data_IF_044546761566
#
_entry.id   IF_044546761566
#
_cell.length_a   1.000
_cell.length_b   1.000
_cell.length_c   1.000
_cell.angle_alpha   90.00
_cell.angle_beta   90.00
_cell.angle_gamma   90.00
#
_symmetry.space_group_name_H-M   'P 1'
#
loop_
_entity.id
_entity.type
_entity.pdbx_description
1 polymer ?
#
# COMPACT_ATOMS: atom_id res chain seq x y z
N UNK A 1 -12.26 -1.16 -11.44
CA UNK A 1 -11.58 -2.25 -11.58
C UNK A 1 -11.07 -3.40 -12.92
N UNK A 2 -11.52 -3.82 -13.82
CA UNK A 2 -11.14 -4.20 -14.78
C UNK A 2 -10.57 -3.36 -15.67
N UNK A 3 -11.03 -2.59 -16.07
CA UNK A 3 -10.57 -1.49 -16.91
C UNK A 3 -8.84 -0.62 -16.52
N UNK A 4 -8.82 -0.32 -14.95
CA UNK A 4 -7.88 -0.27 -14.61
C UNK A 4 -7.02 -1.48 -14.76
N UNK A 5 -7.07 -2.68 -14.57
CA UNK A 5 -6.34 -3.65 -14.07
C UNK A 5 -5.43 -4.25 -15.68
N UNK A 6 -6.63 -3.76 -16.78
CA UNK A 6 -6.29 -3.69 -18.21
C UNK A 6 -5.29 -2.57 -18.58
N UNK A 7 -5.33 -1.56 -17.93
CA UNK A 7 -3.93 -0.43 -18.04
C UNK A 7 -3.13 -0.91 -16.99
N UNK A 8 -2.98 -1.24 -15.86
CA UNK A 8 -1.80 -1.59 -15.49
C UNK A 8 -0.87 -3.15 -15.87
N UNK A 9 -1.51 -3.79 -16.18
CA UNK A 9 -1.00 -4.57 -17.31
C UNK A 9 -0.36 -3.76 -18.24
N UNK A 10 -0.46 -2.99 -19.09
CA UNK A 10 0.18 -2.53 -20.13
C UNK A 10 1.67 -1.14 -20.14
N UNK A 11 0.88 -0.56 -18.74
CA UNK A 11 1.57 0.18 -18.39
C UNK A 11 2.82 -0.06 -17.97
N UNK A 12 3.31 -1.37 -17.19
CA UNK A 12 4.38 -1.70 -16.42
C UNK A 12 5.24 -2.80 -17.29
N UNK A 13 4.44 -3.27 -18.31
CA UNK A 13 5.04 -4.82 -18.79
C UNK A 13 5.76 -3.91 -19.84
N UNK A 14 5.91 -3.57 -20.92
CA UNK A 14 6.81 -3.64 -22.15
C UNK A 14 8.09 -3.07 -21.60
N UNK A 15 8.19 -1.60 -20.91
CA UNK A 15 9.65 -0.77 -20.17
C UNK A 15 10.34 -1.76 -19.69
N UNK A 16 9.64 -2.75 -18.86
CA UNK A 16 10.85 -3.15 -17.91
C UNK A 16 10.74 -5.06 -17.79
N UNK A 17 10.52 -5.19 -18.69
CA UNK A 17 11.04 -6.65 -19.21
C UNK A 17 12.48 -6.99 -19.92
N UNK A 18 12.76 -5.73 -21.05
CA UNK A 18 13.58 -4.79 -21.56
C UNK A 18 15.05 -4.64 -20.37
N UNK A 19 14.65 -3.91 -19.15
CA UNK A 19 15.55 -3.47 -18.02
C UNK A 19 16.22 -4.57 -17.37
N UNK A 20 15.11 -5.78 -16.80
CA UNK A 20 15.66 -6.65 -16.36
C UNK A 20 16.17 -8.11 -16.88
N UNK A 21 15.89 -7.83 -18.23
CA UNK A 21 16.45 -9.39 -18.75
C UNK A 21 18.05 -8.58 -18.60
N UNK A 22 18.48 -7.16 -18.75
CA UNK A 22 19.76 -7.31 -18.83
C UNK A 22 20.44 -7.05 -17.27
N UNK A 23 19.40 -6.77 -16.46
CA UNK A 23 19.67 -7.30 -14.85
C UNK A 23 19.75 -8.44 -14.44
N UNK A 24 18.80 -9.68 -15.43
CA UNK A 24 19.00 -11.25 -14.43
C UNK A 24 20.03 -12.31 -15.28
N UNK A 25 20.32 -11.48 -16.25
CA UNK A 25 21.44 -11.92 -17.07
C UNK A 25 22.80 -11.94 -15.81
N UNK A 26 22.85 -10.66 -14.78
CA UNK A 26 24.32 -10.45 -13.73
C UNK A 26 23.02 -11.52 -12.38
N UNK A 27 22.33 -11.80 -12.30
CA UNK A 27 21.79 -12.38 -11.19
C UNK A 27 21.51 -13.88 -11.35
N UNK A 28 22.41 -14.78 -12.05
CA UNK A 28 22.37 -15.94 -11.92
C UNK A 28 23.49 -16.94 -11.03
N UNK A 29 23.09 -15.89 -9.92
CA UNK A 29 23.96 -16.75 -8.48
C UNK A 29 23.49 -16.27 -7.60
N UNK A 30 22.37 -16.83 -7.03
CA UNK A 30 21.98 -16.52 -6.07
C UNK A 30 21.11 -17.71 -5.88
N UNK A 31 20.82 -18.38 -4.56
CA UNK A 31 19.73 -19.28 -4.13
C UNK A 31 18.22 -18.69 -4.04
N UNK A 32 18.05 -17.62 -3.86
CA UNK A 32 16.74 -16.97 -3.85
C UNK A 32 16.35 -16.29 -5.36
N UNK A 33 15.60 -17.28 -6.22
CA UNK A 33 15.22 -16.79 -7.49
C UNK A 33 14.47 -15.65 -7.38
N UNK A 34 14.28 -15.08 -8.73
CA UNK A 34 13.18 -13.84 -8.56
C UNK A 34 11.95 -14.35 -8.32
N UNK A 35 11.33 -13.40 -6.86
CA UNK A 35 9.97 -14.26 -7.05
C UNK A 35 9.21 -13.70 -8.15
N UNK A 36 8.01 -14.74 -8.80
CA UNK A 36 7.94 -14.95 -9.61
C UNK A 36 7.02 -14.01 -9.79
N UNK A 37 6.81 -12.59 -10.60
CA UNK A 37 5.23 -11.43 -11.05
C UNK A 37 4.71 -12.39 -11.26
N UNK A 38 3.46 -12.18 -11.29
CA UNK A 38 2.31 -12.81 -12.09
C UNK A 38 2.25 -12.23 -13.48
N UNK A 39 1.60 -13.11 -14.57
CA UNK A 39 0.91 -12.11 -15.34
C UNK A 39 0.42 -11.19 -15.72
N UNK A 40 -0.63 -10.65 -14.56
CA UNK A 40 -1.38 -9.44 -14.42
C UNK A 40 -1.16 -9.45 -12.27
N UNK A 41 -1.61 -8.05 -11.98
CA UNK A 41 -1.71 -7.99 -10.46
C UNK A 41 -2.99 -8.59 -10.17
N UNK A 42 -3.34 -8.54 -8.68
CA UNK A 42 -4.05 -9.36 -8.15
C UNK A 42 -4.39 -7.93 -7.13
N UNK A 43 -5.86 -7.01 -8.09
CA UNK A 43 -5.72 -5.88 -7.17
C UNK A 43 -7.18 -5.74 -6.45
N UNK A 44 -7.79 -7.37 -6.44
CA UNK A 44 -8.72 -7.11 -5.36
C UNK A 44 -8.28 -6.56 -3.97
N UNK A 45 -9.17 -5.81 -3.50
CA UNK A 45 -8.84 -5.13 -2.40
C UNK A 45 -10.04 -5.56 -1.24
N UNK A 46 -10.01 -5.49 -0.07
CA UNK A 46 -11.06 -5.82 1.07
C UNK A 46 -10.83 -4.37 2.08
N UNK A 47 -10.99 -3.13 2.09
CA UNK A 47 -10.50 -2.15 2.64
C UNK A 47 -11.63 -2.33 4.06
N UNK A 48 -11.40 -2.15 5.24
CA UNK A 48 -12.31 -1.95 6.19
C UNK A 48 -11.73 -0.55 7.09
N UNK A 49 -12.65 -0.56 8.09
CA UNK A 49 -12.33 0.59 9.37
C UNK A 49 -13.22 0.48 10.36
N UNK A 50 -13.03 2.02 11.33
CA UNK A 50 -13.75 2.03 12.66
C UNK A 50 -13.42 3.02 12.78
N UNK A 51 -14.22 4.00 14.08
CA UNK A 51 -14.41 4.68 14.86
C UNK A 51 -14.54 4.45 15.99
N UNK A 52 -13.71 4.84 17.35
CA UNK A 52 -14.16 5.22 18.67
C UNK A 52 -14.43 6.64 18.93
N UNK A 53 -15.73 6.69 18.91
CA UNK A 53 -15.98 7.85 18.79
C UNK A 53 -15.87 9.01 20.14
N UNK A 54 -15.91 8.18 21.26
CA UNK A 54 -15.23 8.80 22.37
C UNK A 54 -13.92 9.89 22.65
N UNK A 55 -12.89 9.36 21.90
CA UNK A 55 -11.52 9.52 21.76
C UNK A 55 -11.59 10.24 20.10
N UNK A 56 -12.10 10.70 19.20
CA UNK A 56 -12.69 11.10 18.05
C UNK A 56 -11.31 10.01 17.07
N UNK A 57 -11.05 9.02 17.33
CA UNK A 57 -10.43 8.66 16.78
C UNK A 57 -11.35 7.60 15.75
N UNK A 58 -10.56 7.26 14.56
CA UNK A 58 -11.17 6.57 13.30
C UNK A 58 -9.91 6.38 12.20
N UNK A 59 -10.09 4.75 11.97
CA UNK A 59 -8.83 4.11 11.01
C UNK A 59 -10.13 3.66 9.82
N UNK A 60 -8.68 3.20 8.74
CA UNK A 60 -9.11 2.48 7.36
C UNK A 60 -7.74 1.86 7.53
N UNK A 61 -8.04 0.63 6.55
CA UNK A 61 -6.71 -0.37 6.20
C UNK A 61 -7.45 -0.93 4.96
N UNK A 62 -6.75 -1.06 3.99
CA UNK A 62 -6.30 -1.99 3.22
C UNK A 62 -5.17 -3.01 2.87
N UNK A 63 -5.29 -3.63 1.94
CA UNK A 63 -4.02 -4.43 0.97
C UNK A 63 -4.20 -4.74 -0.14
N UNK A 64 -3.55 -5.05 -0.99
CA UNK A 64 -3.60 -5.64 -2.25
C UNK A 64 -2.64 -6.55 -2.50
N UNK A 65 -2.78 -7.46 -3.09
CA UNK A 65 -1.11 -8.54 -3.33
C UNK A 65 -0.69 -7.99 -4.19
N UNK A 66 -0.96 -7.58 -5.26
CA UNK A 66 -0.01 -6.28 -6.71
C UNK A 66 -0.22 -7.82 -7.03
N UNK A 67 1.60 -7.64 -7.90
CA UNK A 67 2.24 -8.56 -8.96
C UNK A 67 2.85 -9.72 -8.33
N UNK A 68 2.96 -9.78 -7.07
CA UNK A 68 3.45 -10.94 -6.32
C UNK A 68 3.39 -12.23 -6.48
N UNK A 69 3.50 -13.65 -6.44
CA UNK A 69 2.61 -14.35 -6.64
C UNK A 69 1.66 -14.65 -5.33
N UNK A 70 2.38 -14.24 -3.98
CA UNK A 70 1.84 -14.46 -2.77
C UNK A 70 1.71 -13.40 -2.21
N UNK A 71 0.36 -12.92 -1.29
CA UNK A 71 0.22 -11.94 -0.10
C UNK A 71 1.02 -12.41 0.77
N UNK A 72 1.78 -12.14 1.37
CA UNK A 72 2.92 -12.24 2.23
C UNK A 72 2.57 -11.04 3.75
N UNK A 73 1.72 -10.31 3.63
CA UNK A 73 2.07 -9.07 4.51
C UNK A 73 0.41 -9.42 4.93
N UNK A 74 0.72 -8.61 6.84
CA UNK A 74 -0.56 -9.11 7.16
C UNK A 74 -0.64 -8.16 8.08
N UNK A 75 -1.94 -7.45 8.56
CA UNK A 75 -2.10 -6.14 9.55
C UNK A 75 -3.37 -6.07 10.40
N UNK A 76 -3.18 -5.59 11.93
CA UNK A 76 -4.27 -5.48 12.52
C UNK A 76 -4.62 -4.25 13.07
N UNK A 77 -5.66 -4.30 13.92
CA UNK A 77 -6.49 -2.71 14.03
C UNK A 77 -7.23 -2.96 15.19
N UNK A 78 -6.81 -2.12 16.79
CA UNK A 78 -7.92 -2.40 17.74
C UNK A 78 -8.01 -0.96 18.03
N UNK A 79 -9.32 -0.93 17.89
CA UNK A 79 -9.88 0.66 17.98
C UNK A 79 -10.06 1.12 20.04
N UNK A 80 -9.61 -0.14 20.62
CA UNK A 80 -9.84 -0.51 22.07
C UNK A 80 -9.19 -1.81 22.52
N UNK A 81 -8.23 -1.92 23.44
CA UNK A 81 -7.22 -2.15 23.83
C UNK A 81 -8.20 -2.74 25.37
N UNK A 82 -7.91 -4.34 25.43
CA UNK A 82 -8.90 -4.96 26.42
C UNK A 82 -8.27 -4.96 27.78
N UNK A 83 -8.65 -4.48 28.92
CA UNK A 83 -7.68 -4.45 30.38
C UNK A 83 -7.11 -3.21 30.66
N UNK A 84 -7.07 -2.34 29.37
CA UNK A 84 -6.82 -0.59 29.44
C UNK A 84 -7.87 0.33 29.43
N UNK A 85 -8.01 1.56 30.30
CA UNK A 85 -8.68 1.97 30.00
C UNK A 85 -8.99 3.18 28.65
N UNK A 86 -10.01 3.68 29.03
CA UNK A 86 -10.46 4.22 27.36
C UNK A 86 -9.56 5.18 26.78
N UNK A 87 -9.45 5.67 25.17
CA UNK A 87 -8.46 5.94 24.68
C UNK A 87 -6.86 5.37 24.36
N UNK A 88 -6.47 3.90 24.72
CA UNK A 88 -5.68 3.28 24.51
C UNK A 88 -6.15 2.47 22.97
N UNK A 89 -5.44 2.33 22.11
CA UNK A 89 -5.64 1.71 20.97
C UNK A 89 -4.37 0.83 20.08
N UNK A 90 -4.46 -0.17 19.25
CA UNK A 90 -3.41 -0.70 18.81
C UNK A 90 -3.53 -0.93 17.40
N UNK A 91 -2.42 -0.60 16.25
CA UNK A 91 -2.51 -0.83 14.99
C UNK A 91 -1.10 -1.49 14.85
N UNK A 92 -0.77 -2.61 13.90
CA UNK A 92 -0.05 -2.86 12.99
C UNK A 92 -0.05 -3.58 11.35
N UNK A 93 1.16 -2.91 10.84
CA UNK A 93 1.19 -3.57 9.08
C UNK A 93 2.53 -4.37 9.85
N UNK A 94 2.92 -5.66 9.23
CA UNK A 94 3.57 -6.90 9.25
C UNK A 94 3.59 -7.13 7.63
N UNK A 95 5.15 -6.94 7.19
CA UNK A 95 5.40 -6.74 5.63
C UNK A 95 6.08 -8.61 6.22
N UNK A 96 5.95 -9.44 5.25
CA UNK A 96 5.80 -11.34 5.47
C UNK A 96 7.07 -10.78 4.25
N UNK A 97 8.05 -11.93 4.30
CA UNK A 97 9.22 -12.26 3.67
C UNK A 97 9.77 -13.92 3.55
N UNK A 98 9.58 -14.22 2.97
CA UNK A 98 9.88 -15.74 3.43
C UNK A 98 8.87 -16.84 3.13
N UNK A 99 7.33 -16.76 3.50
CA UNK A 99 6.27 -17.14 3.61
C UNK A 99 5.46 -16.38 4.89
N UNK A 100 4.27 -16.68 5.02
CA UNK A 100 3.11 -15.59 5.64
C UNK A 100 3.29 -16.08 7.07
N UNK A 101 4.28 -16.77 7.43
CA UNK A 101 4.05 -17.30 8.98
C UNK A 101 4.46 -16.16 9.94
N UNK A 102 5.88 -15.48 9.97
CA UNK A 102 5.53 -14.60 10.71
C UNK A 102 4.86 -13.38 10.71
N UNK A 103 4.26 -13.13 9.67
CA UNK A 103 3.61 -11.75 9.45
C UNK A 103 1.97 -12.40 9.91
N UNK A 104 1.22 -13.22 9.77
CA UNK A 104 0.00 -14.00 10.49
C UNK A 104 0.45 -14.14 11.90
N UNK A 105 1.82 -14.38 11.99
CA UNK A 105 1.91 -14.71 13.92
C UNK A 105 1.88 -13.26 14.60
N UNK A 106 2.70 -12.57 13.64
CA UNK A 106 2.66 -11.32 14.49
C UNK A 106 1.39 -10.48 14.34
N UNK A 107 0.42 -10.22 13.40
CA UNK A 107 -0.68 -9.82 13.51
C UNK A 107 -1.75 -10.14 14.37
N UNK A 108 -1.30 -11.14 14.65
CA UNK A 108 -2.27 -12.04 15.49
C UNK A 108 -1.83 -12.23 17.11
N UNK A 109 -0.76 -11.65 17.67
CA UNK A 109 0.15 -12.44 18.60
C UNK A 109 0.51 -11.32 19.41
N UNK A 110 0.77 -10.09 18.49
CA UNK A 110 2.00 -9.14 19.11
C UNK A 110 1.17 -8.18 20.30
N UNK A 111 -0.61 -7.77 19.60
CA UNK A 111 -1.80 -7.15 20.75
C UNK A 111 -1.23 -7.69 22.13
N UNK A 112 -1.33 -8.87 22.00
CA UNK A 112 -1.08 -9.84 23.32
C UNK A 112 -0.41 -9.82 23.97
N UNK A 113 0.99 -9.92 23.99
CA UNK A 113 2.25 -9.63 24.23
C UNK A 113 2.26 -8.19 24.69
N UNK A 114 1.72 -6.79 23.75
CA UNK A 114 2.15 -5.72 24.39
C UNK A 114 0.64 -5.45 25.61
N UNK A 115 0.12 -6.33 25.34
CA UNK A 115 -1.32 -5.84 26.82
C UNK A 115 -0.55 -6.94 28.09
N UNK A 116 0.11 -7.49 27.71
CA UNK A 116 0.98 -8.18 29.08
C UNK A 116 2.16 -7.64 29.53
N UNK A 117 2.97 -7.09 28.30
CA UNK A 117 4.04 -6.29 29.51
C UNK A 117 3.59 -4.60 29.89
N UNK A 118 2.34 -4.32 29.26
CA UNK A 118 2.04 -3.15 29.78
C UNK A 118 1.29 -3.48 31.18
N UNK A 119 0.51 -4.37 31.37
CA UNK A 119 -0.22 -4.47 32.53
C UNK A 119 -1.43 -3.49 32.97
N UNK A 120 -2.51 -4.14 33.53
CA UNK A 120 -3.41 -2.82 33.37
C UNK A 120 -3.23 -1.42 33.87
N UNK A 121 -2.26 -1.46 34.48
CA UNK A 121 -1.85 0.33 34.85
C UNK A 121 -0.25 0.96 34.27
N UNK A 122 -0.05 1.31 32.57
CA UNK A 122 0.94 1.44 31.88
C UNK A 122 1.47 2.46 32.52
N UNK A 123 2.77 2.99 33.04
CA UNK A 123 3.52 3.83 33.32
C UNK A 123 3.81 4.76 32.68
N UNK A 124 4.72 5.73 32.76
CA UNK A 124 5.18 6.33 32.22
C UNK A 124 6.22 6.44 30.58
N UNK A 125 5.67 6.98 29.94
CA UNK A 125 6.34 7.07 28.22
C UNK A 125 7.53 6.25 28.34
N UNK A 126 8.37 5.88 29.06
CA UNK A 126 9.88 5.78 28.85
C UNK A 126 9.29 4.32 29.53
N UNK A 127 8.74 4.08 30.41
CA UNK A 127 7.94 2.41 31.01
C UNK A 127 7.39 1.68 30.03
N UNK A 128 6.71 2.68 29.10
CA UNK A 128 5.71 1.71 28.16
C UNK A 128 6.52 1.66 26.93
N UNK A 129 7.29 2.41 26.31
CA UNK A 129 8.10 2.14 25.55
C UNK A 129 9.24 0.87 25.95
N UNK A 130 9.92 0.68 26.95
CA UNK A 130 10.24 -0.68 27.56
C UNK A 130 9.43 -1.69 27.37
N UNK A 131 8.22 -1.54 27.86
CA UNK A 131 7.25 -2.62 27.93
C UNK A 131 6.96 -3.28 26.13
N UNK A 132 6.66 -2.10 24.99
CA UNK A 132 6.89 -2.64 23.81
C UNK A 132 8.63 -3.28 23.10
N UNK A 133 9.35 -2.94 23.50
CA UNK A 133 10.92 -3.61 23.56
C UNK A 133 10.51 -5.37 23.73
N UNK A 134 10.15 -5.52 25.10
CA UNK A 134 10.26 -6.30 26.03
C UNK A 134 8.85 -7.53 25.21
N UNK A 135 7.75 -6.72 24.41
CA UNK A 135 6.74 -7.38 23.71
C UNK A 135 7.25 -8.21 22.48
N UNK A 136 7.99 -7.49 21.85
CA UNK A 136 8.75 -7.88 20.50
C UNK A 136 9.34 -8.62 20.69
N UNK A 137 10.68 -8.99 21.48
CA UNK A 137 10.93 -9.83 21.60
C UNK A 137 10.77 -11.08 22.39
N UNK A 138 9.56 -10.96 23.09
CA UNK A 138 9.30 -12.17 23.68
C UNK A 138 8.15 -12.98 22.59
N UNK A 139 7.77 -12.06 21.22
CA UNK A 139 6.84 -12.61 20.23
C UNK A 139 7.84 -13.28 19.50
N UNK A 140 8.80 -12.65 19.09
CA UNK A 140 9.98 -12.91 18.38
C UNK A 140 10.55 -14.43 19.42
N UNK A 141 10.89 -14.70 19.99
CA UNK A 141 11.24 -15.71 21.49
C UNK A 141 9.92 -17.03 21.20
N UNK A 142 8.54 -16.61 21.47
CA UNK A 142 7.48 -17.79 21.25
C UNK A 142 7.77 -18.02 19.20
N UNK A 143 7.86 -17.13 18.74
CA UNK A 143 7.91 -17.67 17.45
C UNK A 143 8.48 -18.94 17.19
N UNK A 144 10.00 -18.31 17.07
CA UNK A 144 11.42 -19.19 17.33
C UNK A 144 10.60 -20.89 18.08
N UNK A 145 10.41 -20.74 19.07
CA UNK A 145 9.28 -22.02 19.83
C UNK A 145 8.39 -22.85 19.34
N UNK A 146 8.02 -21.91 18.05
CA UNK A 146 6.86 -22.67 17.13
C UNK A 146 7.38 -22.84 15.94
N UNK A 147 8.67 -22.45 15.50
CA UNK A 147 9.23 -22.12 13.41
C UNK A 147 10.00 -24.12 13.45
N UNK A 148 9.45 -24.41 12.34
CA UNK A 148 9.41 -25.66 12.22
C UNK A 148 11.21 -25.55 11.24
N UNK A 149 12.05 -25.94 12.00
CA UNK A 149 13.70 -26.42 11.62
C UNK A 149 13.95 -26.14 10.10
N UNK A 150 14.69 -24.83 10.02
CA UNK A 150 15.26 -25.35 8.78
C UNK A 150 14.43 -24.21 7.82
N UNK A 151 13.37 -23.86 7.91
CA UNK A 151 12.53 -22.98 7.12
C UNK A 151 12.93 -21.55 7.09
N UNK A 152 13.11 -20.63 5.83
CA UNK A 152 13.37 -19.57 6.20
C UNK A 152 12.16 -18.56 6.00
N UNK A 153 12.68 -17.35 6.28
CA UNK A 153 10.84 -16.36 6.10
C UNK A 153 11.40 -15.66 7.77
N UNK A 154 10.44 -14.23 7.52
CA UNK A 154 10.57 -13.29 8.24
C UNK A 154 9.68 -12.17 8.33
N UNK A 155 9.20 -11.16 9.39
CA UNK A 155 8.55 -10.44 8.74
C UNK A 155 9.10 -9.14 9.56
N UNK A 156 8.45 -7.83 8.62
CA UNK A 156 9.10 -6.35 9.67
C UNK A 156 7.72 -6.44 10.58
N UNK A 157 7.85 -5.93 11.30
CA UNK A 157 6.63 -4.84 12.54
C UNK A 157 6.53 -3.60 12.75
N UNK A 158 5.71 -2.42 12.34
CA UNK A 158 5.71 -1.34 12.17
C UNK A 158 4.51 -1.43 13.39
N UNK A 159 4.50 -0.74 14.70
CA UNK A 159 3.08 -0.94 15.78
C UNK A 159 3.00 0.28 15.93
N UNK A 160 1.78 0.87 16.07
CA UNK A 160 1.27 2.50 16.80
C UNK A 160 0.26 1.84 17.90
N UNK A 161 1.34 2.46 19.10
CA UNK A 161 0.11 2.28 20.58
C UNK A 161 -0.62 3.55 20.69
N UNK A 162 -1.52 4.26 20.64
CA UNK A 162 -2.44 4.85 20.36
C UNK A 162 -2.38 4.71 22.26
N UNK A 163 -2.40 6.11 23.38
CA UNK A 163 -2.25 6.39 24.52
C UNK A 163 -3.37 7.61 24.54
N UNK A 164 -4.31 7.97 25.82
CA UNK A 164 -4.71 9.40 26.14
C UNK A 164 -3.95 10.86 25.46
N UNK A 165 -2.14 10.09 25.96
CA UNK A 165 -1.49 11.31 26.06
C UNK A 165 -0.38 11.28 24.94
N UNK A 166 -0.11 10.07 24.47
CA UNK A 166 1.20 9.82 23.44
C UNK A 166 0.44 8.62 22.40
N UNK A 167 1.39 8.78 21.48
CA UNK A 167 1.92 8.21 20.50
C UNK A 167 3.24 7.45 20.24
N UNK A 168 3.44 6.33 20.55
CA UNK A 168 3.88 5.19 20.34
C UNK A 168 4.37 4.69 19.32
N UNK A 169 5.28 4.92 18.30
CA UNK A 169 6.07 3.59 17.39
C UNK A 169 7.05 2.68 17.38
N UNK A 170 6.98 1.70 17.86
CA UNK A 170 7.68 0.97 18.19
C UNK A 170 7.97 0.00 15.90
N UNK A 171 8.48 -0.34 15.61
CA UNK A 171 9.13 -0.31 14.50
C UNK A 171 10.40 -0.99 14.10
N UNK A 172 10.67 -2.02 13.58
CA UNK A 172 11.13 -3.40 13.16
C UNK A 172 11.45 -3.80 12.07
N UNK A 173 12.25 -3.23 10.86
CA UNK A 173 12.26 -3.25 9.44
C UNK A 173 12.34 -2.18 8.50
N UNK A 174 11.86 -2.26 7.41
CA UNK A 174 11.27 -0.88 6.46
C UNK A 174 10.62 -0.70 5.95
N UNK A 175 9.34 -1.47 6.68
CA UNK A 175 7.79 -0.71 7.07
C UNK A 175 8.03 0.95 7.61
N UNK A 176 6.99 1.26 7.05
CA UNK A 176 6.92 3.04 7.39
C UNK A 176 6.19 3.70 8.13
N UNK A 177 5.93 4.19 9.50
CA UNK A 177 4.81 5.54 9.62
C UNK A 177 5.49 6.95 9.37
N UNK A 178 4.41 7.68 8.97
CA UNK A 178 4.36 9.15 8.75
C UNK A 178 3.17 9.84 9.76
N UNK A 179 3.47 10.63 10.65
CA UNK A 179 2.79 11.47 11.41
C UNK A 179 2.28 13.15 10.79
N UNK A 180 1.14 13.39 9.83
CA UNK A 180 0.76 14.73 9.52
C UNK A 180 0.28 15.37 11.10
N UNK A 181 0.68 16.45 10.77
CA UNK A 181 0.22 17.53 12.02
C UNK A 181 0.57 18.90 11.38
N UNK A 182 -0.73 20.03 11.60
CA UNK A 182 -0.99 21.39 11.04
C UNK A 182 -0.14 20.89 9.56
N UNK A 183 -0.76 20.62 8.75
CA UNK A 183 -0.78 20.31 7.14
C UNK A 183 0.88 20.11 7.15
N UNK A 184 2.15 19.21 7.82
CA UNK A 184 2.90 19.26 7.54
C UNK A 184 3.52 17.43 8.39
N UNK A 185 4.45 16.90 7.47
CA UNK A 185 4.97 15.89 8.49
C UNK A 185 5.60 16.17 9.10
N UNK A 186 5.47 15.60 10.51
CA UNK A 186 5.77 16.56 12.08
C UNK A 186 6.50 15.21 12.30
N UNK A 187 6.87 14.20 11.77
CA UNK A 187 7.34 12.53 12.71
C UNK A 187 7.30 11.61 11.07
N UNK A 188 8.31 10.65 11.01
CA UNK A 188 8.59 9.86 10.43
C UNK A 188 9.56 9.02 10.47
N UNK A 189 9.18 7.86 10.78
CA UNK A 189 10.07 6.65 11.02
C UNK A 189 11.33 6.30 10.03
N UNK A 190 12.55 5.95 10.50
CA UNK A 190 13.91 5.30 9.30
C UNK A 190 13.81 3.84 9.17
N UNK A 191 13.71 3.77 8.05
CA UNK A 191 14.16 1.83 7.56
C UNK A 191 14.98 1.45 8.25
N UNK A 192 14.78 0.20 8.71
CA UNK A 192 16.15 -0.97 8.96
C UNK A 192 16.67 -1.22 7.91
N UNK A 193 18.11 -1.14 7.67
CA UNK A 193 18.18 -1.54 6.07
C UNK A 193 20.02 -2.07 6.74
N UNK A 194 20.42 -3.22 5.82
CA UNK A 194 21.67 -3.20 6.39
C UNK A 194 23.12 -2.27 6.34
N UNK A 195 22.53 -1.44 5.71
CA UNK A 195 23.49 -0.43 5.20
C UNK A 195 24.20 0.59 5.84
N UNK A 196 22.36 1.19 7.04
CA UNK A 196 22.62 2.26 8.17
C UNK A 196 23.78 2.02 9.05
N UNK A 197 23.89 2.85 9.50
CA UNK A 197 25.44 2.80 10.17
C UNK A 197 25.53 1.81 11.71
N UNK A 198 24.20 2.35 12.28
CA UNK A 198 24.21 1.21 13.48
C UNK A 198 23.95 -0.07 13.17
N UNK A 199 23.34 -0.40 12.50
CA UNK A 199 22.92 -1.82 11.83
C UNK A 199 24.04 -2.20 11.06
N UNK A 200 24.74 -1.90 10.16
CA UNK A 200 25.81 -2.44 9.93
C UNK A 200 26.60 -2.62 10.55
N UNK A 201 27.21 -2.10 11.90
CA UNK A 201 27.66 -2.12 12.84
C UNK A 201 27.63 -3.44 13.64
N UNK A 202 26.36 -3.54 13.85
CA UNK A 202 25.67 -4.65 14.68
C UNK A 202 26.25 -5.91 14.04
N UNK A 203 25.80 -5.87 12.66
CA UNK A 203 25.74 -7.04 11.64
C UNK A 203 27.77 -7.23 11.57
N UNK A 204 28.34 -6.68 11.56
CA UNK A 204 29.67 -7.03 11.23
C UNK A 204 30.34 -7.08 12.71
N UNK A 205 30.33 -6.68 13.54
CA UNK A 205 30.30 -7.34 15.00
C UNK A 205 29.54 -8.84 15.29
N UNK A 206 28.53 -8.99 14.83
CA UNK A 206 28.05 -10.43 15.05
C UNK A 206 28.67 -11.30 13.63
N UNK A 207 29.76 -10.96 13.08
CA UNK A 207 30.31 -11.59 12.82
C UNK A 207 29.95 -11.84 11.13
N UNK A 208 28.83 -11.04 10.72
CA UNK A 208 28.08 -11.00 9.42
C UNK A 208 28.73 -10.43 8.47
N UNK A 209 28.76 -10.43 7.22
CA UNK A 209 28.75 -9.36 5.99
C UNK A 209 27.57 -8.74 5.07
N UNK A 210 28.15 -7.53 4.49
CA UNK A 210 26.88 -7.20 3.83
C UNK A 210 27.29 -7.54 2.51
N UNK A 211 26.62 -7.59 1.11
CA UNK A 211 26.90 -7.95 -0.20
C UNK A 211 25.58 -7.61 -1.08
N UNK A 212 25.80 -6.45 -1.79
CA UNK A 212 24.94 -6.09 -2.88
C UNK A 212 23.59 -5.26 -1.76
N UNK A 213 24.26 -4.87 -1.09
CA UNK A 213 23.19 -4.02 0.03
C UNK A 213 22.41 -4.58 0.57
N UNK A 214 22.19 -6.03 0.45
CA UNK A 214 21.71 -7.18 1.47
C UNK A 214 22.61 -7.66 2.53
N UNK A 215 22.39 -8.44 3.60
CA UNK A 215 22.53 -8.60 4.88
C UNK A 215 23.01 -10.56 4.32
N UNK A 216 24.61 -10.83 4.51
CA UNK A 216 24.59 -12.12 3.99
C UNK A 216 24.27 -12.17 2.34
N UNK A 217 24.13 -11.37 1.84
CA UNK A 217 23.67 -11.05 0.31
C UNK A 217 22.27 -11.66 0.00
N UNK A 218 21.57 -11.82 0.80
CA UNK A 218 20.34 -12.77 0.62
C UNK A 218 18.96 -11.33 1.53
N UNK A 219 19.26 -10.96 2.87
CA UNK A 219 18.14 -10.13 3.32
C UNK A 219 18.37 -8.56 3.39
N UNK A 220 17.33 -8.03 2.68
CA UNK A 220 17.69 -6.48 2.29
C UNK A 220 16.82 -5.47 3.76
N UNK A 221 16.39 -6.45 4.63
CA UNK A 221 16.12 -5.81 6.05
C UNK A 221 17.63 -6.39 6.53
N UNK A 222 17.42 -5.35 7.88
CA UNK A 222 18.68 -5.99 8.84
C UNK A 222 17.56 -6.03 10.55
N UNK A 223 16.17 -5.51 10.47
CA UNK A 223 15.33 -6.13 11.73
C UNK A 223 14.39 -6.50 11.12
N UNK A 224 14.18 -7.67 11.77
CA UNK A 224 12.80 -8.69 11.28
C UNK A 224 11.86 -9.71 12.71
N UNK A 225 11.27 -9.39 12.99
CA UNK A 225 10.62 -11.14 13.37
C UNK A 225 10.65 -12.26 12.75
N UNK A 226 11.26 -13.30 13.16
CA UNK A 226 11.04 -14.91 12.26
C UNK A 226 13.11 -14.67 12.12
N UNK A 227 13.38 -14.52 10.92
CA UNK A 227 14.46 -15.30 10.00
C UNK A 227 16.02 -15.56 11.19
N UNK A 228 15.30 -16.53 11.54
CA UNK A 228 16.02 -17.28 12.72
C UNK A 228 17.48 -17.82 12.72
N UNK A 229 17.45 -17.77 11.34
CA UNK A 229 19.09 -18.42 10.76
C UNK A 229 20.48 -17.37 10.87
N UNK A 230 19.68 -16.31 10.73
CA UNK A 230 20.07 -14.85 10.72
C UNK A 230 20.52 -14.69 12.45
N UNK A 231 20.11 -15.46 13.20
CA UNK A 231 19.64 -14.94 14.59
C UNK A 231 20.55 -16.49 15.93
N UNK A 232 21.38 -16.84 15.34
CA UNK A 232 22.19 -17.70 15.63
C UNK A 232 24.22 -17.77 16.10
N UNK A 233 24.29 -15.89 16.09
CA UNK A 233 25.43 -15.57 15.98
C UNK A 233 26.12 -16.09 18.00
N UNK A 234 27.10 -16.73 18.27
CA UNK A 234 27.86 -17.23 19.40
C UNK A 234 27.54 -15.75 20.34
N UNK A 235 27.34 -16.12 21.87
CA UNK A 235 27.50 -15.34 23.02
C UNK A 235 26.46 -14.16 22.53
N UNK A 236 25.67 -13.99 21.95
CA UNK A 236 25.17 -12.43 21.25
C UNK A 236 23.98 -12.26 21.86
N UNK A 237 23.06 -11.65 22.56
CA UNK A 237 21.63 -11.49 22.80
C UNK A 237 21.08 -11.15 21.36
N UNK A 238 19.69 -11.52 21.67
CA UNK A 238 18.80 -11.01 20.62
C UNK A 238 18.54 -10.10 19.97
N UNK A 239 18.91 -9.33 20.60
CA UNK A 239 19.07 -8.01 19.98
C UNK A 239 20.58 -7.73 19.74
N UNK A 240 21.26 -8.06 19.24
CA UNK A 240 23.27 -8.12 19.16
C UNK A 240 22.73 -8.81 17.47
N UNK A 241 21.91 -9.51 17.64
CA UNK A 241 22.29 -10.42 16.17
C UNK A 241 22.14 -9.80 14.94
N UNK A 242 22.74 -10.55 13.30
CA UNK A 242 22.73 -9.86 12.24
C UNK A 242 21.40 -9.53 12.32
N UNK A 243 20.34 -10.28 12.14
CA UNK A 243 18.97 -9.72 12.17
C UNK A 243 18.38 -9.46 13.94
N UNK A 244 17.90 -8.11 14.16
CA UNK A 244 17.55 -7.84 15.22
C UNK A 244 15.41 -7.97 15.44
N UNK A 245 15.36 -8.23 15.79
CA UNK A 245 13.61 -8.27 16.75
C UNK A 245 13.62 -7.52 17.63
N UNK A 246 14.88 -6.45 17.78
CA UNK A 246 14.17 -5.34 18.84
C UNK A 246 13.62 -4.30 17.71
N UNK A 247 12.70 -3.43 18.77
CA UNK A 247 11.97 -2.45 17.62
C UNK A 247 12.56 -1.02 18.46
N UNK A 248 13.61 -0.39 17.35
CA UNK A 248 13.52 1.15 18.04
C UNK A 248 12.14 1.74 17.92
N UNK A 249 11.68 2.13 19.33
CA UNK A 249 10.67 2.70 19.91
C UNK A 249 10.72 3.89 20.17
N UNK A 250 9.61 5.02 19.97
CA UNK A 250 9.52 6.48 19.81
C UNK A 250 8.25 6.93 20.36
N UNK A 251 8.65 7.70 21.79
CA UNK A 251 7.22 8.26 22.47
C UNK A 251 6.90 9.77 21.93
N UNK A 252 5.81 9.80 20.91
CA UNK A 252 5.18 11.49 20.18
C UNK A 252 4.42 12.15 21.71
N UNK A 253 4.37 12.87 22.18
CA UNK A 253 3.44 13.72 23.09
C UNK A 253 2.27 14.17 21.96
N UNK A 254 1.57 13.79 22.45
CA UNK A 254 -0.33 14.21 20.97
C UNK A 254 -0.29 15.41 21.16
N UNK A 255 -0.56 16.32 20.33
CA UNK A 255 -1.29 17.57 20.51
C UNK A 255 -2.47 17.86 19.36
N UNK A 256 -3.01 18.56 19.58
CA UNK A 256 -4.76 18.90 19.32
C UNK A 256 -4.41 18.99 17.37
N UNK A 257 -2.96 19.40 16.95
CA UNK A 257 -3.04 19.49 15.56
C UNK A 257 -2.70 18.18 15.23
N UNK A 258 -2.59 17.16 15.61
CA UNK A 258 -2.70 15.98 15.29
C UNK A 258 -3.10 15.53 13.74
N UNK A 259 -2.85 15.40 12.56
CA UNK A 259 -4.02 15.05 11.51
C UNK A 259 -4.55 13.29 11.82
N UNK A 260 -3.18 12.90 11.29
CA UNK A 260 -3.10 11.54 11.10
C UNK A 260 -2.04 10.66 11.05
N UNK A 261 -1.90 9.53 11.48
CA UNK A 261 -0.85 8.88 11.33
C UNK A 261 -0.95 7.78 9.67
N UNK A 262 -0.05 7.41 9.27
CA UNK A 262 0.09 6.60 8.07
C UNK A 262 0.94 5.95 8.09
N UNK A 263 0.09 4.11 8.24
CA UNK A 263 2.01 3.30 8.16
C UNK A 263 1.39 2.43 7.14
N UNK A 264 2.50 1.97 6.16
CA UNK A 264 2.43 1.48 5.04
C UNK A 264 3.80 0.20 4.89
N UNK A 265 3.74 -0.97 4.52
CA UNK A 265 4.84 -1.66 3.75
C UNK A 265 5.59 -1.06 3.07
N UNK A 266 7.14 -0.93 2.70
CA UNK A 266 7.71 -0.76 1.47
C UNK A 266 6.94 -0.72 -0.04
N UNK A 267 6.45 -1.65 -0.15
CA UNK A 267 5.53 -1.42 -1.90
C UNK A 267 4.76 -0.10 -1.75
N UNK A 268 4.40 0.36 -0.47
CA UNK A 268 3.43 1.94 -0.94
C UNK A 268 4.46 2.44 -0.86
N UNK A 269 5.86 2.28 0.15
CA UNK A 269 7.30 3.97 0.26
C UNK A 269 8.30 3.96 -0.98
N UNK A 270 8.28 2.59 -1.70
CA UNK A 270 8.79 2.34 -2.72
C UNK A 270 8.38 3.29 -4.04
N UNK A 271 7.03 3.07 -3.98
CA UNK A 271 6.27 4.19 -5.14
C UNK A 271 6.45 5.43 -5.00
N UNK A 272 6.15 6.10 -3.03
CA UNK A 272 5.63 7.52 -3.19
C UNK A 272 6.66 7.69 -1.90
N UNK A 273 6.85 8.95 -1.96
CA UNK A 273 7.88 9.52 -0.73
C UNK A 273 6.64 9.82 0.11
N UNK A 274 7.57 10.09 1.58
CA UNK A 274 6.31 10.52 2.67
C UNK A 274 5.77 11.71 2.77
N UNK A 275 6.44 12.97 2.27
CA UNK A 275 5.71 13.95 1.82
C UNK A 275 4.73 14.03 0.90
N UNK A 276 4.85 13.11 -0.37
CA UNK A 276 3.78 12.71 -1.44
C UNK A 276 2.35 12.38 -0.59
N UNK A 277 2.89 11.50 0.16
CA UNK A 277 1.70 10.74 0.67
C UNK A 277 0.78 11.11 1.70
N UNK A 278 1.42 12.06 2.41
CA UNK A 278 1.26 12.74 3.26
C UNK A 278 0.17 13.78 2.34
N UNK A 279 0.64 14.87 1.28
CA UNK A 279 -0.23 15.52 0.83
C UNK A 279 -1.33 15.23 0.46
N UNK A 280 -1.33 13.66 -0.62
CA UNK A 280 -1.87 12.82 -0.96
C UNK A 280 -3.21 12.80 0.14
N UNK A 281 -3.16 12.05 0.89
CA UNK A 281 -3.88 11.79 2.16
C UNK A 281 -4.73 12.65 2.71
N UNK A 282 -3.80 14.78 2.74
CA UNK A 282 -4.32 15.17 3.64
C UNK A 282 -5.81 15.94 2.36
N UNK A 283 -5.17 15.73 0.84
CA UNK A 283 -5.95 16.44 -0.17
C UNK A 283 -7.51 15.20 -0.26
N UNK A 284 -7.28 14.21 -0.26
CA UNK A 284 -8.16 12.90 -0.21
C UNK A 284 -9.65 13.16 0.97
N UNK A 285 -8.71 13.47 2.45
CA UNK A 285 -9.81 13.98 3.55
C UNK A 285 -10.56 14.97 3.48
N UNK A 286 -10.16 16.09 2.37
CA UNK A 286 -10.87 17.16 2.30
C UNK A 286 -12.12 16.94 1.24
N UNK A 287 -11.97 16.18 0.76
CA UNK A 287 -12.88 15.16 -0.15
C UNK A 287 -13.78 14.72 0.69
N UNK A 288 -13.86 14.14 1.67
CA UNK A 288 -14.68 13.36 2.82
C UNK A 288 -14.68 11.75 2.35
N UNK A 289 -13.85 11.23 2.02
CA UNK A 289 -13.30 10.11 1.74
C UNK A 289 -13.28 9.63 3.14
N UNK A 290 -14.02 8.12 3.29
CA UNK A 290 -14.11 7.18 3.99
C UNK A 290 -12.38 6.96 4.87
N UNK A 291 -11.62 6.92 5.55
CA UNK A 291 -10.09 6.44 5.54
C UNK A 291 -10.26 4.67 5.07
N UNK A 292 -11.10 4.19 5.19
CA UNK A 292 -10.73 2.64 4.12
C UNK A 292 -10.65 2.78 3.00
N UNK A 293 -11.58 3.90 2.36
CA UNK A 293 -11.58 3.95 0.78
C UNK A 293 -9.99 4.75 0.56
N UNK A 294 -10.15 5.77 1.10
CA UNK A 294 -8.76 6.42 0.59
C UNK A 294 -7.31 5.67 1.05
N UNK A 295 -7.44 4.43 2.01
CA UNK A 295 -6.11 3.88 1.55
C UNK A 295 -6.14 2.95 0.64
N UNK A 296 -8.02 2.28 0.31
CA UNK A 296 -7.90 1.26 -1.42
C UNK A 296 -7.29 2.62 -2.59
N UNK A 297 -8.01 3.81 -2.10
CA UNK A 297 -7.15 4.42 -3.50
C UNK A 297 -5.77 4.77 -3.44
N UNK A 298 -5.20 4.90 -2.42
CA UNK A 298 -3.53 5.03 -2.07
C UNK A 298 -3.09 4.11 -2.52
N UNK A 299 -3.57 2.47 -2.39
CA UNK A 299 -3.07 1.33 -2.74
C UNK A 299 -2.95 1.39 -4.79
N UNK A 300 -4.04 1.74 -4.90
CA UNK A 300 -4.26 1.46 -6.66
C UNK A 300 -3.56 2.67 -7.01
N UNK A 301 -3.14 4.22 -6.38
CA UNK A 301 -2.03 4.60 -7.05
C UNK A 301 -0.84 4.41 -7.06
N UNK A 302 -0.23 3.52 -5.98
CA UNK A 302 1.09 3.14 -5.84
C UNK A 302 1.06 1.97 -6.97
N UNK A 303 0.50 0.65 -7.26
CA UNK A 303 0.00 -0.07 -8.49
C UNK A 303 0.10 1.06 -9.30
N UNK A 304 -0.47 1.93 -10.20
CA UNK A 304 -0.45 2.33 -11.04
C UNK A 304 1.05 3.27 -11.40
N UNK A 305 1.45 3.79 -10.21
CA UNK A 305 3.19 4.07 -10.10
C UNK A 305 4.15 3.31 -10.48
N UNK A 306 3.97 2.18 -10.47
CA UNK A 306 4.77 0.47 -10.80
C UNK A 306 5.29 0.04 -9.67
N UNK A 307 4.28 0.32 -8.63
CA UNK A 307 4.77 -0.61 -7.18
C UNK A 307 4.53 -2.03 -7.85
N UNK A 308 5.57 -3.27 -7.43
CA UNK A 308 5.74 -4.53 -8.00
C UNK A 308 5.27 -5.45 -6.75
N UNK A 309 4.93 -5.02 -6.07
CA UNK A 309 4.82 -5.69 -4.29
C UNK A 309 3.47 -5.79 -3.70
N UNK A 310 3.54 -6.58 -2.58
CA UNK A 310 2.45 -6.56 -1.57
C UNK A 310 1.98 -5.20 -1.27
N UNK A 311 0.70 -4.63 -1.04
CA UNK A 311 1.33 -3.33 -0.38
C UNK A 311 -0.47 -3.21 0.85
N UNK A 312 0.72 -2.94 2.23
CA UNK A 312 -0.74 -2.84 2.95
C UNK A 312 -0.64 -0.82 3.31
N UNK A 313 -1.99 -0.91 3.94
CA UNK A 313 -1.81 0.56 4.70
C UNK A 313 -2.64 0.83 5.43
N UNK A 314 -2.35 1.30 6.66
CA UNK A 314 -3.50 1.57 7.96
C UNK A 314 -3.27 3.15 7.98
N UNK A 315 -4.57 3.91 7.77
CA UNK A 315 -4.82 5.46 8.09
C UNK A 315 -5.14 5.39 9.63
N UNK A 316 -4.30 6.28 10.25
CA UNK A 316 -5.30 6.45 11.93
C UNK A 316 -5.60 8.27 11.43
N UNK A 317 -6.72 8.15 11.65
CA UNK A 317 -7.42 9.75 12.03
C UNK A 317 -7.39 9.95 13.20
N UNK A 318 -7.29 11.22 13.69
CA UNK A 318 -7.11 11.91 14.99
C UNK A 318 -8.13 13.00 14.77
N UNK A 319 -8.48 13.49 15.76
CA UNK A 319 -9.44 15.05 15.82
C UNK A 319 -8.68 16.00 15.06
N UNK A 320 -7.86 16.12 14.64
CA UNK A 320 -7.56 17.43 13.95
C UNK A 320 -7.27 17.42 12.34
N UNK A 321 -7.86 15.85 12.04
CA UNK A 321 -7.97 15.74 10.37
C UNK A 321 -8.69 16.79 9.56
N UNK A 322 -8.05 16.66 8.51
CA UNK A 322 -8.78 17.58 7.76
C UNK A 322 -10.46 17.46 7.46
N UNK A 323 -10.84 18.12 7.37
CA UNK A 323 -12.24 17.72 6.98
C UNK A 323 -12.91 18.42 5.34
N UNK A 324 -13.80 17.34 5.16
CA UNK A 324 -14.76 17.77 3.83
C UNK A 324 -14.21 19.40 3.83
N UNK A 325 -13.66 19.58 2.58
CA UNK A 325 -14.05 21.45 2.56
C UNK A 325 -14.57 21.34 0.68
N UNK A 326 -15.47 22.19 0.68
CA UNK A 326 -16.65 22.61 -0.61
C UNK A 326 -15.75 22.69 -1.41
N UNK A 327 -14.59 23.78 -1.28
CA UNK A 327 -13.93 23.97 -2.41
C UNK A 327 -13.04 22.92 -2.94
N UNK A 328 -12.58 22.30 -2.26
CA UNK A 328 -11.73 20.90 -2.47
C UNK A 328 -12.69 19.51 -3.43
N UNK A 329 -13.68 19.39 -3.30
CA UNK A 329 -14.71 18.71 -3.80
C UNK A 329 -15.19 19.30 -5.22
N UNK A 330 -15.39 21.09 -5.22
CA UNK A 330 -15.37 21.57 -6.46
C UNK A 330 -14.50 21.26 -7.55
N UNK A 331 -13.31 21.36 -6.84
CA UNK A 331 -11.99 21.49 -7.76
C UNK A 331 -11.45 19.83 -8.49
N UNK A 332 -12.05 18.78 -7.31
CA UNK A 332 -12.12 17.42 -7.71
C UNK A 332 -13.43 16.58 -8.94
N UNK A 333 -14.54 17.74 -8.70
CA UNK A 333 -15.39 17.04 -9.99
C UNK A 333 -14.75 18.05 -11.12
N UNK A 334 -14.78 19.15 -11.27
CA UNK A 334 -14.15 20.01 -12.47
C UNK A 334 -13.03 19.23 -13.00
N UNK A 335 -12.14 18.84 -12.29
CA UNK A 335 -11.03 17.61 -12.68
C UNK A 335 -10.78 16.55 -13.21
N UNK A 336 -12.52 15.49 -12.40
CA UNK A 336 -12.78 14.48 -12.99
C UNK A 336 -13.38 15.06 -14.49
N UNK A 337 -14.43 15.56 -14.62
CA UNK A 337 -15.45 16.37 -15.82
C UNK A 337 -14.18 16.54 -17.02
N UNK A 338 -13.43 17.33 -16.57
CA UNK A 338 -12.15 17.39 -17.51
C UNK A 338 -11.18 16.36 -18.13
N UNK A 339 -10.81 15.80 -17.04
CA UNK A 339 -10.20 14.14 -17.47
C UNK A 339 -11.33 13.69 -18.08
N UNK A 340 -12.31 12.98 -18.27
CA UNK A 340 -13.03 12.48 -18.66
C UNK A 340 -13.98 13.11 -20.41
N UNK A 341 -13.69 14.83 -20.42
CA UNK A 341 -13.84 14.85 -21.60
C UNK A 341 -12.72 14.74 -22.74
N UNK A 342 -11.54 14.94 -22.07
CA UNK A 342 -10.36 14.94 -22.80
C UNK A 342 -10.28 13.47 -23.48
N UNK A 343 -10.73 12.69 -22.28
CA UNK A 343 -10.38 11.16 -22.90
C UNK A 343 -11.28 11.08 -23.93
N UNK A 344 -12.22 11.63 -24.15
CA UNK A 344 -12.92 11.16 -25.45
C UNK A 344 -12.52 12.16 -26.70
N UNK A 345 -12.15 12.98 -26.56
CA UNK A 345 -11.34 14.06 -27.60
C UNK A 345 -10.51 12.70 -28.02
N UNK A 346 -9.79 12.53 -27.26
CA UNK A 346 -8.39 11.95 -27.68
C UNK A 346 -8.81 10.31 -28.48
N UNK A 347 -9.96 9.96 -27.99
CA UNK A 347 -10.68 8.46 -28.63
C UNK A 347 -11.59 8.58 -30.23
N UNK A 348 -11.78 9.95 -30.04
CA UNK A 348 -12.44 10.25 -31.33
C UNK A 348 -11.79 10.28 -32.44
N UNK A 349 -9.97 10.39 -32.34
CA UNK A 349 -9.09 11.40 -33.11
C UNK A 349 -8.48 9.84 -33.65
N UNK A 350 -9.21 9.82 -35.19
CA UNK A 350 -8.74 8.54 -36.27
C UNK A 350 -9.43 7.85 -36.52
N UNK A 351 -9.12 6.82 -37.16
CA UNK A 351 -10.07 6.10 -37.49
C UNK A 351 -10.45 4.39 -36.51
N UNK A 352 -9.78 4.66 -35.77
CA UNK A 352 -9.34 3.31 -34.88
C UNK A 352 -9.03 4.44 -33.11
N UNK A 353 -9.87 3.96 -32.23
CA UNK A 353 -9.70 4.43 -31.01
C UNK A 353 -7.94 4.48 -30.14
N UNK A 354 -7.04 5.08 -30.02
CA UNK A 354 -5.91 4.64 -28.83
C UNK A 354 -6.43 3.99 -28.15
N UNK A 355 -5.14 2.96 -28.02
CA UNK A 355 -5.20 2.03 -26.73
C UNK A 355 -5.35 3.02 -25.02
N UNK A 356 -5.95 2.55 -24.11
CA UNK A 356 -6.31 3.10 -23.05
C UNK A 356 -4.75 3.53 -22.42
N UNK A 357 -3.70 2.94 -23.02
CA UNK A 357 -2.38 3.11 -22.46
C UNK A 357 -1.76 3.85 -23.19
N UNK A 358 -2.34 4.61 -24.91
CA UNK A 358 -1.54 5.62 -25.49
C UNK A 358 -2.92 6.73 -24.72
N UNK A 359 -3.74 7.14 -24.58
CA UNK A 359 -4.28 8.11 -24.01
C UNK A 359 -3.52 8.52 -22.15
N UNK A 360 -3.35 7.24 -21.44
CA UNK A 360 -2.96 7.42 -20.27
C UNK A 360 -1.07 8.39 -20.51
N UNK A 361 -0.45 8.22 -21.53
CA UNK A 361 0.79 8.75 -21.81
C UNK A 361 0.45 9.87 -21.98
N UNK A 362 -0.24 10.35 -24.09
CA UNK A 362 -0.74 11.74 -23.94
C UNK A 362 -1.26 12.42 -22.85
N UNK A 363 -2.09 12.21 -21.63
CA UNK A 363 -2.52 13.01 -20.91
C UNK A 363 -1.18 13.30 -19.68
N UNK A 364 -0.44 12.08 -19.85
CA UNK A 364 0.94 12.22 -18.57
C UNK A 364 1.64 13.30 -19.11
N UNK A 365 1.79 13.89 -20.68
CA UNK A 365 1.97 14.72 -21.02
C UNK A 365 2.09 15.71 -21.43
N UNK A 366 0.72 16.26 -21.03
CA UNK A 366 -0.10 16.98 -20.51
C UNK A 366 0.14 18.26 -19.21
N UNK A 367 0.12 19.38 -19.15
CA UNK A 367 0.57 20.02 -18.10
C UNK A 367 -1.32 20.12 -17.74
N UNK A 368 -1.81 19.69 -16.71
CA UNK A 368 -3.13 19.43 -16.24
C UNK A 368 -3.11 19.64 -14.71
N UNK A 369 -3.98 21.04 -14.40
CA UNK A 369 -3.62 21.55 -13.27
C UNK A 369 -4.51 21.12 -12.42
N UNK A 370 -4.06 20.70 -11.13
CA UNK A 370 -5.10 20.51 -9.62
C UNK A 370 -5.09 19.03 -9.82
N UNK A 371 -4.03 18.24 -10.65
CA UNK A 371 -4.19 16.76 -9.82
C UNK A 371 -3.83 16.62 -9.02
N UNK A 372 -4.53 15.67 -8.28
CA UNK A 372 -3.84 15.15 -6.66
C UNK A 372 -2.21 15.32 -6.45
N UNK A 373 -2.14 16.29 -5.24
CA UNK A 373 -0.48 16.44 -4.84
C UNK A 373 -0.12 14.78 -4.36
N UNK A 374 1.17 14.78 -5.18
CA UNK A 374 2.03 13.30 -4.57
C UNK A 374 1.47 11.92 -5.58
N UNK A 375 0.03 11.66 -5.65
CA UNK A 375 -0.62 11.11 -6.59
C UNK A 375 -0.81 11.51 -7.92
N UNK A 376 -1.01 12.39 -8.24
CA UNK A 376 -0.99 13.54 -10.06
C UNK A 376 -1.99 12.61 -10.43
N UNK A 377 -1.46 12.15 -12.11
CA UNK A 377 -2.25 11.64 -12.82
C UNK A 377 -3.04 10.26 -12.42
N UNK A 378 -1.86 9.45 -11.50
CA UNK A 378 -2.11 8.05 -11.64
C UNK A 378 -2.95 7.44 -10.29
N UNK A 379 -3.39 8.57 -9.50
CA UNK A 379 -4.41 9.15 -8.55
C UNK A 379 -5.92 9.04 -9.35
N UNK A 380 -5.92 9.45 -10.64
CA UNK A 380 -7.08 9.72 -11.59
C UNK A 380 -7.18 8.73 -12.40
N UNK A 381 -6.19 7.60 -12.25
CA UNK A 381 -6.30 6.36 -13.32
C UNK A 381 -7.82 5.73 -13.47
N UNK A 382 -8.34 5.59 -12.47
CA UNK A 382 -9.83 4.98 -12.25
C UNK A 382 -10.37 5.91 -13.38
N UNK A 383 -10.65 7.19 -13.04
CA UNK A 383 -11.53 7.99 -13.84
C UNK A 383 -11.50 7.74 -15.22
N UNK A 384 -9.89 8.07 -15.76
CA UNK A 384 -9.41 7.76 -17.25
C UNK A 384 -9.96 6.26 -17.35
N UNK A 385 -9.65 5.50 -16.67
CA UNK A 385 -10.05 4.08 -17.64
C UNK A 385 -11.99 3.65 -17.56
N UNK A 386 -12.26 4.80 -16.39
CA UNK A 386 -13.59 4.48 -16.98
C UNK A 386 -14.80 5.55 -17.91
N UNK A 387 -13.82 6.89 -18.06
CA UNK A 387 -14.30 7.58 -19.46
C UNK A 387 -14.06 6.82 -20.44
N UNK A 388 -12.86 6.60 -20.49
CA UNK A 388 -12.11 5.32 -21.79
C UNK A 388 -13.26 4.12 -21.62
N UNK A 389 -13.71 3.50 -21.04
CA UNK A 389 -15.06 2.41 -21.16
C UNK A 389 -15.88 3.00 -21.82
N UNK A 390 -16.41 3.74 -21.47
CA UNK A 390 -17.70 4.11 -21.55
C UNK A 390 -17.84 4.75 -23.07
N UNK A 391 -16.57 5.35 -23.18
CA UNK A 391 -16.20 6.06 -24.56
C UNK A 391 -16.11 4.38 -25.57
N UNK A 392 -15.46 3.69 -25.31
CA UNK A 392 -15.57 2.09 -26.44
C UNK A 392 -17.10 1.49 -26.10
N UNK A 393 -17.77 1.07 -25.04
CA UNK A 393 -19.36 1.13 -24.98
C UNK A 393 -20.01 1.50 -26.42
N UNK A 394 -20.51 3.26 -25.90
CA UNK A 394 -21.00 4.04 -26.92
C UNK A 394 -20.52 3.82 -28.06
N UNK A 395 -19.04 3.78 -28.74
CA UNK A 395 -18.54 3.61 -30.05
C UNK A 395 -19.08 2.11 -30.29
N UNK A 396 -19.09 0.89 -29.81
CA UNK A 396 -19.45 -0.20 -30.29
C UNK A 396 -21.15 -0.04 -30.47
N UNK A 397 -21.70 0.40 -29.55
CA UNK A 397 -23.42 0.44 -29.81
C UNK A 397 -23.71 1.36 -31.04
N UNK A 398 -22.96 2.62 -31.49
CA UNK A 398 -22.97 2.98 -32.74
C UNK A 398 -22.46 2.07 -34.52
N UNK A 399 -21.44 1.57 -34.15
CA UNK A 399 -21.25 0.77 -34.94
C UNK A 399 -22.24 -0.75 -35.48
N UNK A 400 -22.73 -1.11 -34.14
CA UNK A 400 -23.92 -2.40 -34.22
C UNK A 400 -25.13 -1.49 -35.11
N UNK A 401 -25.40 0.10 -34.44
CA UNK A 401 -26.80 0.41 -35.08
C UNK A 401 -26.49 0.60 -36.37
N UNK A 402 -25.10 1.11 -37.04
CA UNK A 402 -24.46 1.26 -38.27
C UNK A 402 -24.39 0.55 -39.54
N UNK A 403 -24.32 -1.08 -38.76
CA UNK A 403 -24.80 -2.16 -39.30
C UNK A 403 -26.18 -2.47 -39.92
N UNK A 404 -27.04 -2.34 -38.52
CA UNK A 404 -28.39 -2.74 -39.07
C UNK A 404 -29.27 -1.74 -39.96
N UNK A 405 -28.60 -0.32 -40.04
CA UNK A 405 -29.05 0.67 -41.04
C UNK A 405 -29.15 1.12 -42.19
N UNK A 406 -27.91 -0.26 -42.93
CA UNK A 406 -27.81 -0.47 -43.92
C UNK A 406 -29.19 -0.54 -44.89
N UNK A 407 -30.43 -0.50 -45.10
CA UNK A 407 -31.74 -0.97 -45.39
C UNK A 407 -31.51 -0.50 -47.27
N UNK A 408 -31.91 -1.53 -47.79
CA UNK A 408 -31.61 -1.19 -49.63
C UNK A 408 -32.37 -0.05 -49.99
N UNK A 409 -32.07 1.05 -50.90
CA UNK A 409 -32.84 1.47 -51.60
C UNK A 409 -34.24 1.54 -51.99
N UNK A 410 -35.56 1.97 -51.95
CA UNK A 410 -36.52 1.35 -52.44
C UNK A 410 -36.56 1.53 -54.19
N UNK A 411 -37.21 0.77 -54.81
CA UNK A 411 -37.12 0.42 -56.10
C UNK A 411 -38.71 0.47 -56.74
N UNK A 412 -39.48 1.20 -56.77
CA UNK A 412 -41.23 0.95 -57.28
C UNK A 412 -40.76 0.75 -58.95
N UNK A 413 -42.01 -0.86 -59.34
CA UNK A 413 -43.18 -0.54 -59.94
C UNK A 413 -43.39 -1.83 -60.18
N UNK A 414 -44.80 -2.46 -59.90
CA UNK A 414 -46.36 -2.77 -60.60
C UNK A 414 -45.78 -4.21 -61.17
N UNK A 415 -47.46 -4.66 -61.38
CA UNK A 415 -47.76 -6.26 -61.93
C UNK A 415 -47.48 -7.54 -61.50
N UNK A 416 -48.69 -7.89 -61.20
CA UNK A 416 -49.60 -8.73 -61.50
C UNK A 416 -50.32 -9.46 -60.57
N UNK A 417 -52.28 -9.57 -60.70
CA UNK A 417 -52.54 -10.64 -59.80
C UNK A 417 -52.35 -12.23 -59.90
N UNK A 418 -52.16 -12.92 -58.97
CA UNK A 418 -53.48 -13.58 -59.27
C UNK A 418 -53.91 -14.95 -58.30
N UNK A 419 -54.65 -15.03 -57.33
CA UNK A 419 -55.20 -16.76 -56.59
C UNK A 419 -54.91 -17.48 -56.23
N UNK A 420 -54.47 -18.74 -55.08
CA UNK A 420 -56.06 -18.72 -54.73
C UNK A 420 -55.77 -19.80 -53.72
N UNK A 421 -56.16 -19.68 -52.12
CA UNK A 421 -56.34 -21.08 -51.49
C UNK A 421 -54.85 -21.46 -51.28
N UNK A 422 -55.34 -22.40 -49.96
CA UNK A 422 -55.65 -23.44 -49.12
C UNK A 422 -55.32 -23.07 -47.22
#
# INVERSE_FOLDING_TARGET
MAALARLLERLLWPARKQERVEEAEERRSSPDGPQSLLDAPRCAQRPHGGAAASWGLSFGASAVQGWRAHMEDAHCAWLELPGLGPGWAFFAILDGHGGTRAALFGARHLPGYVLEALGPAPGEPEGVCEALRRAFLRADARLRALWPRGEPGGSTALALLVSPHFLYLAHCGDSRAVLSRAGAVAFITEDHRPLHPRERDRIHDAGGTISRRRLEGSLAVSRALGDFAYKEAPGRPPELQLVSAEPEVTALARRAEDEFMLLASDGVWDAMSGSALAGLVASRLCLGLAPQLLCAQLLDTCLCKGSLDNMTCILVCFPGAPRPCEEAIRKELVLDAALGRRVAELCAFGQEPPSLNAVFRTLASEDIPDLPPGGGLHCKATVIADAYSQFRQASGERWVMGQNGAEKPTGTHSSSALDLEA
#
